data_IF_176582016615
#
_entry.id   IF_176582016615
#
_cell.length_a   1.000
_cell.length_b   1.000
_cell.length_c   1.000
_cell.angle_alpha   90.00
_cell.angle_beta   90.00
_cell.angle_gamma   90.00
#
_symmetry.space_group_name_H-M   'P 1'
#
loop_
_entity.id
_entity.type
_entity.pdbx_description
1 polymer ?
#
# COMPACT_ATOMS: atom_id res chain seq x y z
N UNK A 1 0.06 -21.56 -12.64
CA UNK A 1 -0.75 -20.20 -12.40
C UNK A 1 -0.86 -19.54 -11.17
N UNK A 2 -0.08 -19.17 -10.17
CA UNK A 2 -0.43 -18.92 -8.92
C UNK A 2 -1.59 -17.91 -8.96
N UNK A 3 -2.79 -18.14 -8.85
CA UNK A 3 -3.65 -17.15 -8.36
C UNK A 3 -3.93 -16.84 -7.20
N UNK A 4 -3.97 -15.40 -7.30
CA UNK A 4 -4.27 -14.71 -5.84
C UNK A 4 -5.55 -15.14 -5.26
N UNK A 5 -6.11 -15.97 -5.09
CA UNK A 5 -7.40 -16.43 -5.19
C UNK A 5 -7.58 -16.90 -3.74
N UNK A 6 -5.98 -17.46 -3.17
CA UNK A 6 -6.50 -18.08 -1.96
C UNK A 6 -6.27 -16.35 -0.75
N UNK A 7 -5.55 -15.93 -0.98
CA UNK A 7 -5.51 -14.92 -0.39
C UNK A 7 -7.16 -13.90 0.22
N UNK A 8 -7.63 -13.91 1.05
CA UNK A 8 -8.97 -13.58 1.50
C UNK A 8 -9.20 -11.77 1.46
N UNK A 9 -7.96 -11.20 0.46
CA UNK A 9 -8.03 -9.69 0.33
C UNK A 9 -7.82 -9.00 -1.23
N UNK A 10 -8.68 -8.20 -1.75
CA UNK A 10 -8.12 -7.81 -2.98
C UNK A 10 -6.49 -7.26 -2.49
N UNK A 11 -5.45 -7.29 -3.40
CA UNK A 11 -4.47 -6.76 -3.40
C UNK A 11 -4.36 -5.10 -3.31
N UNK A 12 -4.11 -3.92 -2.68
CA UNK A 12 -4.12 -2.90 -2.97
C UNK A 12 -2.64 -2.38 -3.92
N UNK A 13 -3.09 -1.45 -5.01
CA UNK A 13 -2.08 -1.26 -5.89
C UNK A 13 -0.93 -0.80 -4.85
N UNK A 14 0.31 -0.55 -5.12
CA UNK A 14 1.17 0.32 -4.31
C UNK A 14 1.14 1.56 -4.54
N UNK A 15 1.39 2.57 -3.73
CA UNK A 15 0.61 4.09 -3.84
C UNK A 15 2.12 4.46 -4.43
N UNK A 16 1.88 5.36 -5.48
CA UNK A 16 3.03 6.41 -6.18
C UNK A 16 3.40 7.33 -5.26
N UNK A 17 4.97 7.66 -5.10
CA UNK A 17 5.00 8.68 -4.63
C UNK A 17 5.43 9.75 -5.22
N UNK A 18 4.52 10.96 -4.39
CA UNK A 18 4.36 12.22 -4.92
C UNK A 18 5.43 12.61 -5.92
N UNK A 19 5.40 13.67 -6.99
CA UNK A 19 6.60 14.12 -7.54
C UNK A 19 6.97 15.17 -6.40
N UNK A 20 8.14 16.24 -6.26
CA UNK A 20 8.44 17.45 -5.46
C UNK A 20 7.62 17.97 -5.80
N UNK A 21 7.08 18.72 -7.19
CA UNK A 21 6.29 19.69 -7.69
C UNK A 21 4.28 19.36 -7.33
N UNK A 22 4.43 18.30 -6.91
CA UNK A 22 2.88 17.33 -6.28
C UNK A 22 3.18 17.98 -4.86
N UNK A 23 4.31 17.62 -4.19
CA UNK A 23 4.71 18.01 -2.96
C UNK A 23 4.15 19.28 -2.59
N UNK A 24 2.75 19.63 -2.02
CA UNK A 24 1.83 20.60 -1.42
C UNK A 24 3.19 21.56 -0.07
N UNK A 25 2.94 22.79 -0.47
CA UNK A 25 3.17 23.65 0.50
C UNK A 25 2.33 23.68 1.78
N UNK A 26 3.17 24.91 2.56
CA UNK A 26 1.90 25.02 3.95
C UNK A 26 0.25 25.23 3.62
N UNK A 27 -0.02 25.59 2.21
CA UNK A 27 -1.08 25.98 1.61
C UNK A 27 -2.62 24.81 1.20
N UNK A 28 -2.16 23.54 1.25
CA UNK A 28 -2.74 22.75 0.77
C UNK A 28 -3.61 21.97 1.68
N UNK A 29 -3.59 21.88 3.20
CA UNK A 29 -4.14 21.35 3.88
C UNK A 29 -4.33 19.56 4.17
N UNK A 30 -5.93 19.31 4.21
CA UNK A 30 -5.86 18.19 4.42
C UNK A 30 -6.34 17.61 2.71
N UNK A 31 -6.18 18.45 1.61
CA UNK A 31 -5.56 17.98 0.38
C UNK A 31 -4.72 17.84 -0.18
N UNK A 32 -3.87 17.89 0.84
CA UNK A 32 -2.10 17.15 0.87
C UNK A 32 -1.73 16.29 0.02
N UNK A 33 -1.40 15.50 -0.87
CA UNK A 33 -1.05 14.73 -2.20
C UNK A 33 0.03 14.15 -0.81
N UNK A 34 0.91 14.40 -0.56
CA UNK A 34 1.65 13.65 0.10
C UNK A 34 1.16 13.08 1.43
N UNK A 35 0.15 13.79 1.95
CA UNK A 35 -0.57 13.37 3.50
C UNK A 35 -1.55 12.07 2.61
N UNK A 36 -2.53 12.12 1.41
CA UNK A 36 -3.12 10.82 0.86
C UNK A 36 -1.78 9.90 1.19
N UNK A 37 -0.59 10.21 0.22
CA UNK A 37 0.24 9.24 -0.09
C UNK A 37 0.33 8.64 1.21
N UNK A 38 0.77 9.28 1.97
CA UNK A 38 1.19 8.92 3.26
C UNK A 38 -0.04 7.14 4.27
N UNK A 39 -1.47 8.33 4.17
CA UNK A 39 -2.06 7.45 4.16
C UNK A 39 -2.32 5.95 4.02
N UNK A 40 -2.43 6.02 2.18
CA UNK A 40 -2.54 5.08 1.54
C UNK A 40 -1.53 3.95 1.69
N UNK A 41 -0.17 4.53 1.71
CA UNK A 41 1.33 3.82 2.30
C UNK A 41 1.02 3.07 3.18
N UNK A 42 0.43 3.65 4.56
CA UNK A 42 0.24 2.55 5.58
C UNK A 42 -0.73 1.74 5.25
N UNK A 43 -1.60 2.09 4.82
CA UNK A 43 -2.84 0.57 4.37
C UNK A 43 -1.98 -0.33 3.25
N UNK A 44 -1.41 -0.11 2.46
CA UNK A 44 -0.75 -0.39 1.58
C UNK A 44 0.52 -1.54 2.54
N UNK A 45 1.38 -1.09 3.21
CA UNK A 45 2.27 -1.86 3.93
C UNK A 45 2.14 -2.73 4.84
N UNK A 46 0.97 -2.42 5.68
CA UNK A 46 0.28 -3.33 6.59
C UNK A 46 -0.38 -4.45 5.56
N UNK A 47 -0.80 -4.39 4.76
CA UNK A 47 -1.71 -5.46 3.65
C UNK A 47 -0.49 -6.33 3.11
N UNK A 48 1.19 -5.66 2.91
CA UNK A 48 1.77 -6.63 2.44
C UNK A 48 2.75 -7.67 3.53
N UNK A 49 2.57 -6.81 4.52
CA UNK A 49 3.09 -7.77 5.86
C UNK A 49 2.16 -8.54 5.72
N UNK A 50 0.63 -9.27 6.17
CA UNK A 50 0.01 -9.72 6.06
C UNK A 50 -0.02 -10.97 4.66
N UNK A 51 -0.07 -10.37 3.41
CA UNK A 51 0.61 -11.19 2.53
C UNK A 51 1.59 -12.04 2.45
N UNK A 52 2.94 -11.37 2.78
CA UNK A 52 4.28 -12.30 3.63
C UNK A 52 4.13 -13.10 3.94
N UNK A 53 2.95 -12.94 5.43
CA UNK A 53 2.70 -13.48 6.52
C UNK A 53 2.24 -15.19 5.58
N UNK A 54 1.56 -14.88 5.01
CA UNK A 54 0.20 -15.89 4.12
C UNK A 54 1.54 -16.87 3.34
N UNK A 55 2.17 -15.91 2.37
CA UNK A 55 2.96 -16.95 1.62
C UNK A 55 3.78 -17.23 2.58
N UNK A 56 4.58 -16.92 3.66
CA UNK A 56 5.70 -17.98 4.22
C UNK A 56 5.08 -19.06 4.70
N UNK A 57 3.54 -19.39 5.16
CA UNK A 57 2.93 -20.31 5.67
C UNK A 57 2.41 -21.33 4.54
N UNK A 58 2.27 -20.96 3.22
CA UNK A 58 2.18 -21.31 2.56
C UNK A 58 3.08 -22.18 2.19
N UNK A 59 4.40 -21.66 1.96
CA UNK A 59 5.59 -22.22 1.61
C UNK A 59 6.38 -23.58 2.97
N UNK A 60 5.83 -23.75 3.70
CA UNK A 60 6.04 -24.21 4.94
C UNK A 60 5.38 -25.60 4.97
N UNK A 61 4.12 -25.39 4.51
CA UNK A 61 3.64 -27.01 3.94
C UNK A 61 3.66 -27.72 2.52
#
# INVERSE_FOLDING_TARGET
MMTQSDFNEVLLPKPDYPEDWECCGSECGDCCVYEIYQRDKIAYDAQQKRLKEFLDQKTAE
#
